data_IF_788849842266
#
_entry.id   IF_788849842266
#
_cell.length_a   1.000
_cell.length_b   1.000
_cell.length_c   1.000
_cell.angle_alpha   90.00
_cell.angle_beta   90.00
_cell.angle_gamma   90.00
#
_symmetry.space_group_name_H-M   'P 1'
#
loop_
_entity.id
_entity.type
_entity.pdbx_description
1 polymer ?
#
# COMPACT_ATOMS: atom_id res chain seq x y z
N UNK A 1 -16.16 9.10 11.85
CA UNK A 1 -16.24 7.23 12.08
C UNK A 1 -15.27 6.72 12.32
N UNK A 2 -15.17 5.95 13.41
CA UNK A 2 -13.89 4.99 13.80
C UNK A 2 -14.88 3.65 13.39
N UNK A 3 -13.90 2.84 12.54
CA UNK A 3 -14.21 1.42 13.09
C UNK A 3 -13.26 0.63 13.33
N UNK A 4 -13.91 -0.48 13.91
CA UNK A 4 -13.61 -1.43 14.19
C UNK A 4 -13.71 -3.10 14.37
N UNK A 5 -12.69 -3.85 13.73
CA UNK A 5 -12.81 -5.23 13.00
C UNK A 5 -11.95 -5.86 14.12
N UNK A 6 -12.51 -6.54 15.17
CA UNK A 6 -12.17 -7.33 16.02
C UNK A 6 -12.13 -9.04 15.43
N UNK A 7 -10.92 -9.53 15.57
CA UNK A 7 -10.93 -11.03 14.85
C UNK A 7 -11.75 -11.57 14.04
N UNK A 8 -11.66 -11.02 12.98
CA UNK A 8 -12.44 -11.39 11.74
C UNK A 8 -11.63 -12.57 10.91
N UNK A 9 -12.72 -13.69 10.77
CA UNK A 9 -12.25 -14.96 9.71
C UNK A 9 -12.97 -14.93 8.75
N UNK A 10 -13.12 -15.39 7.67
CA UNK A 10 -13.52 -15.59 6.55
C UNK A 10 -12.81 -16.39 5.65
N UNK A 11 -13.37 -17.65 5.04
CA UNK A 11 -12.91 -18.94 4.69
C UNK A 11 -13.45 -18.93 3.07
N UNK A 12 -13.11 -19.15 2.07
CA UNK A 12 -13.61 -19.87 0.80
C UNK A 12 -13.20 -21.40 0.61
N UNK A 13 -14.01 -22.15 1.16
CA UNK A 13 -13.55 -23.72 1.37
C UNK A 13 -12.23 -23.78 2.01
N UNK A 14 -11.15 -24.48 1.50
CA UNK A 14 -10.14 -24.76 2.38
C UNK A 14 -9.14 -23.62 2.48
N UNK A 15 -9.55 -22.02 1.96
CA UNK A 15 -8.54 -21.14 1.85
C UNK A 15 -9.30 -20.14 3.09
N UNK A 16 -8.29 -20.12 3.54
CA UNK A 16 -8.62 -18.86 4.68
C UNK A 16 -8.32 -17.32 4.30
N UNK A 17 -9.05 -16.40 3.29
CA UNK A 17 -9.34 -15.04 3.40
C UNK A 17 -8.58 -13.93 3.78
N UNK A 18 -9.22 -14.45 5.31
CA UNK A 18 -8.85 -13.74 6.32
C UNK A 18 -8.52 -14.60 7.86
N UNK A 19 -7.61 -14.56 8.44
CA UNK A 19 -7.57 -15.33 9.91
C UNK A 19 -7.42 -14.32 10.99
N UNK A 20 -8.67 -14.12 11.38
CA UNK A 20 -8.34 -13.62 13.14
C UNK A 20 -7.65 -12.14 13.03
N UNK A 21 -8.10 -11.08 12.16
CA UNK A 21 -7.68 -9.88 11.77
C UNK A 21 -8.63 -8.77 12.67
N UNK A 22 -7.69 -8.51 13.59
CA UNK A 22 -7.66 -7.25 14.08
C UNK A 22 -7.60 -5.55 13.92
N UNK A 23 -8.35 -4.72 13.42
CA UNK A 23 -7.91 -3.16 12.76
C UNK A 23 -8.52 -2.46 13.73
N UNK A 24 -8.00 -1.20 13.46
CA UNK A 24 -8.95 -0.06 14.30
C UNK A 24 -8.70 1.14 13.61
N UNK A 25 -9.86 1.59 12.87
CA UNK A 25 -9.53 2.84 12.19
C UNK A 25 -10.04 4.56 12.81
N UNK A 26 -9.66 5.34 12.67
CA UNK A 26 -9.56 6.53 13.52
C UNK A 26 -10.51 7.45 12.88
N UNK A 27 -10.98 7.97 13.22
CA UNK A 27 -12.18 8.77 12.48
C UNK A 27 -11.36 10.06 11.91
N UNK A 28 -11.65 10.23 10.31
CA UNK A 28 -10.78 11.18 9.54
C UNK A 28 -9.59 10.85 9.10
N UNK A 29 -9.11 8.94 9.34
CA UNK A 29 -7.69 8.75 8.98
C UNK A 29 -8.18 8.33 7.62
N UNK A 30 -7.11 8.14 6.63
CA UNK A 30 -6.87 7.88 5.64
C UNK A 30 -5.66 6.62 5.69
N UNK A 31 -6.44 5.26 5.68
CA UNK A 31 -6.19 4.50 6.04
C UNK A 31 -5.57 3.43 4.55
N UNK A 32 -4.03 3.10 3.84
CA UNK A 32 -3.72 2.08 3.46
C UNK A 32 -4.30 0.63 3.83
N UNK A 33 -4.97 -0.51 2.98
CA UNK A 33 -4.58 -2.08 2.98
C UNK A 33 -3.52 -2.64 2.09
N UNK A 34 -2.57 -2.61 2.12
CA UNK A 34 -1.35 -2.94 1.49
C UNK A 34 -0.90 -4.18 0.99
N UNK A 35 -0.62 -5.31 0.25
CA UNK A 35 0.08 -6.05 0.51
C UNK A 35 0.04 -7.13 -0.96
N UNK A 36 0.40 -8.40 -0.94
CA UNK A 36 0.33 -9.22 -2.47
C UNK A 36 -0.52 -9.54 -2.58
N UNK A 37 -1.02 -9.99 -3.89
CA UNK A 37 -2.64 -10.30 -4.82
C UNK A 37 -2.67 -11.76 -3.77
N UNK A 38 -4.35 -12.11 -3.04
CA UNK A 38 -4.52 -12.88 -2.34
C UNK A 38 -4.36 -12.49 -0.99
N UNK A 39 -3.57 -11.61 -0.40
CA UNK A 39 -3.04 -11.04 0.86
C UNK A 39 -4.77 -11.12 2.10
N UNK A 40 -5.71 -10.93 1.12
CA UNK A 40 -7.16 -10.64 2.14
C UNK A 40 -7.55 -9.36 1.94
N UNK A 41 -7.24 -8.28 1.50
CA UNK A 41 -7.27 -7.10 1.47
C UNK A 41 -8.92 -6.72 0.96
N UNK A 42 -9.05 -7.35 -0.43
CA UNK A 42 -10.25 -6.98 -1.26
C UNK A 42 -11.44 -7.22 -0.08
N UNK A 43 -11.41 -8.67 0.78
CA UNK A 43 -12.50 -9.19 1.31
C UNK A 43 -12.52 -8.78 2.35
N UNK A 44 -11.49 -7.80 3.25
CA UNK A 44 -11.79 -7.25 4.52
C UNK A 44 -12.64 -5.81 4.04
N UNK A 45 -12.11 -4.99 2.78
CA UNK A 45 -13.18 -4.24 2.54
C UNK A 45 -14.01 -4.64 2.06
N UNK A 46 -14.51 -5.28 1.45
CA UNK A 46 -16.07 -5.90 1.28
C UNK A 46 -16.90 -6.05 2.75
N UNK A 47 -16.37 -7.14 3.53
CA UNK A 47 -17.40 -6.86 4.52
C UNK A 47 -17.13 -5.72 5.42
N UNK A 48 -16.35 -4.80 5.57
CA UNK A 48 -16.54 -3.44 6.17
C UNK A 48 -17.62 -2.55 5.08
N UNK A 49 -17.60 -3.11 4.06
CA UNK A 49 -18.96 -2.51 3.51
C UNK A 49 -19.87 -2.77 3.22
N UNK A 50 -20.30 -4.18 4.08
CA UNK A 50 -21.29 -4.86 3.97
C UNK A 50 -21.59 -5.72 2.98
N UNK A 51 -21.03 -5.54 1.64
CA UNK A 51 -20.94 -6.72 0.32
C UNK A 51 -20.39 -7.79 0.75
N UNK A 52 -19.93 -8.29 1.44
CA UNK A 52 -19.64 -9.85 2.25
C UNK A 52 -20.15 -9.83 3.67
N UNK A 53 -19.91 -10.76 4.16
CA UNK A 53 -20.22 -11.23 6.00
C UNK A 53 -18.87 -12.41 6.33
N UNK A 54 -18.43 -11.93 7.45
CA UNK A 54 -17.35 -12.98 7.81
C UNK A 54 -17.84 -14.19 8.45
N UNK A 55 -16.90 -14.90 8.69
CA UNK A 55 -17.54 -16.28 9.20
C UNK A 55 -17.63 -16.36 10.81
N UNK A 56 -16.78 -15.67 11.78
CA UNK A 56 -16.48 -14.94 12.59
C UNK A 56 -16.39 -14.00 12.71
N UNK A 57 -15.93 -13.33 14.06
CA UNK A 57 -15.47 -11.62 14.40
C UNK A 57 -16.55 -10.73 14.68
N UNK A 58 -16.31 -9.43 14.58
CA UNK A 58 -17.25 -8.56 14.71
C UNK A 58 -17.15 -7.24 14.14
N UNK A 59 -17.64 -6.57 13.49
CA UNK A 59 -17.17 -4.83 12.88
C UNK A 59 -18.21 -4.07 13.39
N UNK A 60 -17.50 -2.90 13.75
CA UNK A 60 -18.24 -1.56 14.60
C UNK A 60 -17.61 -0.29 13.89
N UNK A 61 -18.94 0.68 14.17
CA UNK A 61 -18.57 1.55 13.58
C UNK A 61 -18.96 2.53 14.66
N UNK A 62 -18.46 3.24 15.49
CA UNK A 62 -18.16 3.97 16.68
C UNK A 62 -19.43 3.28 17.39
N UNK A 63 -18.86 1.93 17.76
CA UNK A 63 -19.43 0.95 18.72
C UNK A 63 -20.17 0.09 18.59
N UNK A 64 -21.21 1.07 17.13
CA UNK A 64 -22.19 0.06 16.57
C UNK A 64 -22.14 -0.62 15.88
N UNK A 65 -22.92 -2.16 16.52
CA UNK A 65 -22.41 -3.65 15.59
C UNK A 65 -23.05 -3.16 13.78
N UNK A 66 -21.74 -3.07 13.23
CA UNK A 66 -22.12 -2.76 11.97
C UNK A 66 -22.51 -4.10 10.92
N UNK A 67 -22.32 -5.90 11.97
CA UNK A 67 -22.87 -6.64 11.16
C UNK A 67 -24.36 -6.49 11.07
N UNK A 68 -25.26 -6.29 11.87
CA UNK A 68 -26.42 -6.36 11.58
C UNK A 68 -26.89 -5.77 10.98
N UNK A 69 -26.14 -4.59 10.13
CA UNK A 69 -26.69 -3.98 8.98
C UNK A 69 -26.30 -4.34 7.45
N UNK A 70 -27.31 -4.02 6.60
CA UNK A 70 -26.94 -4.39 5.20
C UNK A 70 -26.26 -3.39 4.80
N UNK A 71 -25.25 -3.08 3.29
CA UNK A 71 -24.22 -2.04 2.80
C UNK A 71 -25.25 -0.64 2.74
N UNK A 72 -26.30 -0.79 2.17
CA UNK A 72 -27.32 0.56 2.17
C UNK A 72 -27.38 1.29 3.37
N UNK A 73 -27.44 0.21 4.56
CA UNK A 73 -27.50 1.12 5.55
C UNK A 73 -26.48 1.87 6.47
N UNK A 74 -25.43 1.14 6.11
CA UNK A 74 -24.24 1.50 6.35
C UNK A 74 -23.56 2.67 6.35
N UNK A 75 -24.05 3.38 5.38
CA UNK A 75 -23.41 4.89 4.81
C UNK A 75 -22.33 4.63 4.70
N UNK A 76 -21.77 3.66 3.71
CA UNK A 76 -20.24 3.54 3.19
C UNK A 76 -20.30 3.96 2.25
N UNK A 77 -19.74 4.95 0.89
CA UNK A 77 -19.05 5.22 -0.29
C UNK A 77 -18.31 4.28 -0.96
N UNK A 78 -18.52 3.33 -2.21
CA UNK A 78 -17.44 2.22 -2.22
C UNK A 78 -17.57 2.91 -3.76
N UNK A 79 -16.10 2.40 -3.95
CA UNK A 79 -15.28 2.46 -5.31
C UNK A 79 -14.75 1.62 -5.88
N UNK A 80 -15.18 0.67 -7.22
CA UNK A 80 -14.82 -0.62 -6.88
C UNK A 80 -13.68 -0.12 -8.17
N UNK A 81 -12.92 -1.34 -8.28
CA UNK A 81 -11.38 -1.51 -9.11
C UNK A 81 -11.71 -1.14 -10.37
N UNK A 82 -12.75 -1.41 -11.07
CA UNK A 82 -13.38 -1.41 -12.55
C UNK A 82 -14.50 0.05 -12.33
N UNK A 83 -14.50 1.14 -11.50
CA UNK A 83 -14.77 1.97 -11.07
C UNK A 83 -16.48 1.87 -10.98
N UNK A 84 -17.04 0.93 -12.10
CA UNK A 84 -18.50 0.48 -11.82
C UNK A 84 -19.60 1.46 -12.21
N UNK A 85 -19.01 2.77 -13.23
CA UNK A 85 -20.04 3.43 -14.11
C UNK A 85 -21.19 2.76 -15.01
N UNK A 86 -22.56 3.43 -15.18
CA UNK A 86 -23.63 2.69 -15.66
C UNK A 86 -23.04 3.45 -16.96
N UNK A 87 -23.11 2.85 -17.84
CA UNK A 87 -22.37 3.05 -19.73
C UNK A 87 -23.46 3.61 -19.96
N UNK A 88 -24.93 3.86 -19.59
CA UNK A 88 -25.79 4.06 -20.62
C UNK A 88 -26.43 5.79 -19.67
N UNK A 89 -25.66 6.03 -19.02
CA UNK A 89 -26.19 7.27 -18.51
C UNK A 89 -24.69 7.88 -18.13
N UNK A 90 -25.21 9.22 -18.65
CA UNK A 90 -24.26 10.68 -18.61
C UNK A 90 -22.92 10.14 -17.09
N UNK A 91 -22.10 11.71 -17.19
CA UNK A 91 -21.60 11.84 -16.20
C UNK A 91 -22.34 12.63 -14.83
N UNK A 92 -23.82 13.46 -15.49
CA UNK A 92 -24.13 14.03 -14.23
C UNK A 92 -25.54 12.65 -13.63
N UNK A 93 -25.51 11.88 -14.43
CA UNK A 93 -26.63 11.05 -14.27
C UNK A 93 -26.10 9.83 -13.51
N UNK A 94 -24.82 9.44 -13.48
CA UNK A 94 -23.94 8.56 -12.91
C UNK A 94 -24.08 9.34 -11.34
N UNK A 95 -23.13 10.37 -11.11
CA UNK A 95 -23.35 11.16 -9.60
C UNK A 95 -25.01 10.91 -8.98
N UNK A 96 -25.62 11.62 -9.68
CA UNK A 96 -27.18 11.91 -9.20
C UNK A 96 -28.16 10.70 -9.00
N UNK A 97 -27.41 9.34 -9.59
CA UNK A 97 -27.92 8.34 -9.29
C UNK A 97 -28.84 7.94 -7.76
N UNK A 98 -27.37 8.21 -6.91
CA UNK A 98 -27.24 7.48 -5.17
C UNK A 98 -28.37 8.29 -4.90
N UNK A 99 -28.48 9.72 -5.17
CA UNK A 99 -29.06 10.54 -4.45
C UNK A 99 -30.92 10.37 -4.89
N UNK A 100 -30.99 10.02 -6.31
CA UNK A 100 -32.46 9.77 -6.77
C UNK A 100 -33.03 8.82 -6.15
N UNK A 101 -32.33 7.70 -5.90
CA UNK A 101 -32.81 6.27 -5.58
C UNK A 101 -33.14 6.48 -3.81
N UNK A 102 -32.69 6.96 -3.24
CA UNK A 102 -33.08 7.80 -1.76
C UNK A 102 -34.23 7.61 -1.61
N UNK A 103 -34.83 7.03 -0.47
CA UNK A 103 -36.49 6.97 0.17
C UNK A 103 -37.15 8.52 -0.16
N UNK A 104 -38.28 8.90 -0.57
CA UNK A 104 -39.06 9.94 -0.41
C UNK A 104 -38.92 10.86 -0.03
N UNK A 105 -38.66 10.34 1.78
CA UNK A 105 -38.78 11.13 2.70
C UNK A 105 -37.47 11.94 2.82
N UNK A 106 -36.29 11.69 2.46
CA UNK A 106 -34.82 12.45 2.41
C UNK A 106 -34.38 12.51 1.50
N UNK A 107 -35.40 12.51 0.42
CA UNK A 107 -34.44 12.86 -1.08
C UNK A 107 -34.62 14.15 -1.30
N UNK A 108 -33.88 15.15 -1.84
CA UNK A 108 -33.79 16.48 -2.17
C UNK A 108 -34.50 16.44 -3.75
N UNK A 109 -35.14 17.62 -3.75
CA UNK A 109 -36.18 17.81 -4.97
C UNK A 109 -34.62 17.91 -6.42
N UNK A 110 -35.00 18.36 -7.39
CA UNK A 110 -34.29 17.69 -8.74
C UNK A 110 -33.74 19.14 -8.63
N UNK A 111 -34.22 20.56 -8.10
CA UNK A 111 -32.81 21.32 -7.75
C UNK A 111 -31.91 21.41 -7.07
N UNK A 112 -32.30 20.34 -6.01
CA UNK A 112 -31.05 19.89 -4.93
C UNK A 112 -30.18 18.97 -5.19
N UNK A 113 -30.89 18.28 -5.89
CA UNK A 113 -29.83 17.33 -6.65
C UNK A 113 -28.86 17.76 -7.88
N UNK A 114 -29.51 18.48 -8.87
CA UNK A 114 -28.81 19.03 -9.75
C UNK A 114 -27.68 20.01 -8.76
N UNK A 115 -27.83 21.17 -7.76
CA UNK A 115 -27.05 21.60 -7.01
C UNK A 115 -25.75 20.81 -6.41
N UNK A 116 -26.31 19.82 -5.63
CA UNK A 116 -25.26 19.03 -5.18
C UNK A 116 -24.47 18.39 -6.32
N UNK A 117 -25.29 17.65 -7.56
CA UNK A 117 -24.07 17.48 -8.67
C UNK A 117 -22.86 18.47 -9.33
N UNK A 118 -23.62 19.16 -9.11
CA UNK A 118 -22.54 20.55 -9.73
C UNK A 118 -21.53 20.53 -9.22
N UNK A 119 -21.77 20.72 -7.37
CA UNK A 119 -21.32 21.07 -6.43
C UNK A 119 -19.49 19.68 -6.06
N UNK A 120 -20.26 18.44 -7.04
CA UNK A 120 -19.24 17.80 -6.75
C UNK A 120 -18.59 17.35 -7.93
N UNK A 121 -18.77 17.47 -9.35
CA UNK A 121 -18.55 17.50 -10.25
C UNK A 121 -17.30 18.86 -10.36
N UNK A 122 -17.77 19.72 -9.25
CA UNK A 122 -16.41 21.24 -9.56
C UNK A 122 -15.50 20.47 -8.39
N UNK A 123 -16.00 19.62 -7.50
CA UNK A 123 -14.61 19.45 -6.27
C UNK A 123 -13.38 18.33 -7.10
N UNK A 124 -14.21 17.77 -7.83
CA UNK A 124 -13.47 16.32 -8.39
C UNK A 124 -12.71 17.29 -9.87
N UNK A 125 -13.38 18.67 -10.31
CA UNK A 125 -12.39 19.58 -11.88
C UNK A 125 -13.15 18.96 -12.77
N UNK A 126 -14.33 18.03 -12.98
CA UNK A 126 -14.90 17.44 -14.03
C UNK A 126 -16.49 17.71 -14.62
N UNK A 127 -16.28 19.56 -14.13
CA UNK A 127 -17.95 19.89 -14.38
C UNK A 127 -18.27 20.02 -15.94
N UNK A 128 -17.63 20.34 -16.61
CA UNK A 128 -17.47 20.41 -18.17
C UNK A 128 -17.53 19.29 -18.77
N UNK A 129 -17.71 17.91 -17.86
CA UNK A 129 -17.70 16.40 -18.19
C UNK A 129 -19.42 16.30 -18.40
N UNK A 130 -20.34 16.81 -17.64
CA UNK A 130 -21.59 16.43 -17.68
C UNK A 130 -22.18 15.63 -17.96
N UNK A 131 -22.47 16.12 -19.66
CA UNK A 131 -23.37 15.17 -20.33
C UNK A 131 -22.20 14.48 -21.00
N UNK A 132 -21.23 14.16 -20.89
CA UNK A 132 -20.63 13.10 -21.69
C UNK A 132 -21.10 11.82 -21.04
N UNK A 133 -20.51 10.73 -21.61
CA UNK A 133 -20.66 9.42 -21.30
C UNK A 133 -19.53 8.65 -20.75
N UNK A 134 -19.64 7.29 -20.21
CA UNK A 134 -18.31 6.77 -19.37
C UNK A 134 -17.18 6.62 -20.45
N UNK A 135 -17.68 5.95 -21.38
CA UNK A 135 -17.05 5.56 -23.19
C UNK A 135 -16.13 6.85 -23.49
N UNK A 136 -16.46 7.79 -22.89
CA UNK A 136 -15.61 9.11 -23.79
C UNK A 136 -14.70 10.02 -22.52
N UNK A 137 -14.61 9.25 -21.99
CA UNK A 137 -13.76 9.59 -20.32
C UNK A 137 -12.57 8.87 -20.26
N UNK A 138 -11.16 9.44 -19.89
CA UNK A 138 -10.12 9.03 -19.55
C UNK A 138 -10.14 7.90 -18.45
N UNK A 139 -9.50 6.90 -18.25
CA UNK A 139 -9.12 6.12 -16.99
C UNK A 139 -9.17 7.17 -15.60
N UNK A 140 -8.30 8.06 -15.35
CA UNK A 140 -8.42 9.10 -14.30
C UNK A 140 -9.80 10.02 -14.13
N UNK A 141 -10.09 9.79 -15.48
CA UNK A 141 -11.65 10.96 -15.54
C UNK A 141 -12.70 10.14 -14.99
N UNK A 142 -12.86 8.65 -15.43
CA UNK A 142 -13.52 7.67 -14.69
C UNK A 142 -13.53 7.21 -13.73
N UNK A 143 -12.63 6.99 -13.18
CA UNK A 143 -12.11 7.31 -11.39
C UNK A 143 -12.88 8.38 -10.53
N UNK A 144 -12.37 10.00 -10.86
CA UNK A 144 -12.59 10.81 -10.14
C UNK A 144 -14.56 10.66 -9.90
N UNK A 145 -15.00 10.73 -11.45
CA UNK A 145 -16.39 10.75 -11.60
C UNK A 145 -16.98 9.16 -10.27
N UNK A 146 -16.48 8.13 -10.55
CA UNK A 146 -16.83 7.15 -9.25
C UNK A 146 -16.53 7.75 -8.12
N UNK A 147 -15.67 8.87 -8.23
CA UNK A 147 -15.69 8.47 -6.09
C UNK A 147 -16.54 9.87 -5.99
N UNK A 148 -16.66 10.76 -7.04
CA UNK A 148 -18.10 11.86 -6.70
C UNK A 148 -19.57 10.95 -6.85
N UNK A 149 -19.42 10.13 -7.78
CA UNK A 149 -21.01 9.18 -7.41
C UNK A 149 -21.10 8.57 -5.58
N UNK A 150 -19.60 8.63 -5.39
CA UNK A 150 -19.53 7.56 -4.05
C UNK A 150 -19.88 8.49 -2.87
N UNK A 151 -19.47 9.80 -3.08
CA UNK A 151 -19.29 11.35 -2.33
C UNK A 151 -21.10 11.97 -2.40
N UNK A 152 -21.62 11.40 -3.32
CA UNK A 152 -23.06 12.14 -4.01
C UNK A 152 -23.61 11.81 -2.35
N UNK A 153 -23.70 10.34 -2.08
CA UNK A 153 -24.70 10.33 -0.32
C UNK A 153 -24.29 10.54 0.79
N UNK A 154 -23.49 11.70 0.77
CA UNK A 154 -22.87 11.55 1.90
C UNK A 154 -22.22 11.07 2.62
N UNK A 155 -21.66 10.08 2.41
CA UNK A 155 -21.04 8.67 3.53
C UNK A 155 -19.96 9.29 4.30
N UNK A 156 -20.17 8.09 5.92
CA UNK A 156 -19.23 8.67 6.89
C UNK A 156 -17.71 7.77 6.56
N UNK A 157 -17.88 6.86 5.75
CA UNK A 157 -16.74 5.84 5.46
C UNK A 157 -16.99 6.16 3.72
N UNK A 158 -15.07 6.08 2.83
CA UNK A 158 -15.06 5.97 1.81
C UNK A 158 -14.34 5.14 1.82
N UNK A 159 -14.28 3.79 0.99
CA UNK A 159 -13.93 2.74 0.73
C UNK A 159 -13.65 1.99 -0.84
N UNK A 160 -12.28 2.15 -1.13
CA UNK A 160 -11.36 2.06 -2.78
C UNK A 160 -10.99 0.90 -2.94
N UNK A 161 -11.65 0.36 -3.96
CA UNK A 161 -10.71 -0.90 -4.36
C UNK A 161 -9.91 -0.82 -5.54
N UNK A 162 -9.04 -0.61 -5.14
CA UNK A 162 -7.46 -0.19 -6.14
C UNK A 162 -7.57 0.91 -6.60
N UNK A 163 -7.82 2.17 -6.36
CA UNK A 163 -8.39 2.66 -6.62
C UNK A 163 -7.50 3.80 -8.16
N UNK A 164 -6.04 2.93 -7.81
CA UNK A 164 -5.28 3.69 -8.86
C UNK A 164 -5.05 2.64 -10.00
N UNK A 165 -5.61 1.26 -10.40
CA UNK A 165 -5.32 0.61 -11.32
C UNK A 165 -5.59 0.65 -12.91
N UNK A 166 -5.10 0.51 -13.18
CA UNK A 166 -4.93 0.66 -15.10
C UNK A 166 -4.71 1.93 -15.27
N UNK A 167 -3.65 2.59 -14.69
CA UNK A 167 -3.67 3.79 -14.98
C UNK A 167 -2.34 3.77 -15.92
N UNK A 168 -1.67 4.96 -16.51
CA UNK A 168 -0.24 4.88 -17.16
C UNK A 168 0.20 5.70 -15.85
N UNK A 169 1.54 5.93 -15.49
CA UNK A 169 2.39 6.17 -14.56
C UNK A 169 1.98 7.71 -14.14
N UNK A 170 1.97 8.62 -14.99
CA UNK A 170 1.18 10.25 -15.19
C UNK A 170 0.26 10.46 -14.13
N UNK A 171 -0.67 9.71 -15.23
CA UNK A 171 -1.85 10.02 -14.44
C UNK A 171 -2.50 9.28 -13.10
N UNK A 172 -1.52 8.44 -12.74
CA UNK A 172 -1.52 7.64 -11.29
C UNK A 172 -0.98 8.79 -10.41
N UNK A 173 0.64 9.29 -11.05
CA UNK A 173 0.84 10.33 -9.78
C UNK A 173 0.39 11.55 -9.58
N UNK A 174 -0.61 11.89 -10.49
CA UNK A 174 -1.36 13.19 -10.55
C UNK A 174 -2.95 12.80 -9.43
N UNK A 175 -3.25 11.53 -9.41
CA UNK A 175 -4.48 11.31 -8.98
C UNK A 175 -4.42 10.94 -7.07
N UNK A 176 -2.94 10.20 -6.69
CA UNK A 176 -2.34 10.26 -5.81
C UNK A 176 -2.44 11.58 -5.15
N UNK A 177 -1.37 12.54 -5.72
CA UNK A 177 -1.63 13.96 -4.67
C UNK A 177 -2.85 14.83 -4.54
N UNK A 178 -3.72 14.62 -5.78
CA UNK A 178 -5.12 14.71 -5.91
C UNK A 178 -6.10 14.06 -4.93
N UNK A 179 -6.40 12.99 -4.57
CA UNK A 179 -6.47 11.83 -3.19
C UNK A 179 -6.50 12.54 -2.14
N UNK A 180 -4.99 12.77 -2.03
CA UNK A 180 -4.47 13.15 -0.70
C UNK A 180 -5.65 14.55 -0.22
N UNK A 181 -4.74 15.53 -1.20
CA UNK A 181 -5.40 16.99 -1.23
C UNK A 181 -7.27 17.02 -0.60
N UNK A 182 -7.95 15.92 -1.59
CA UNK A 182 -9.36 15.87 -1.18
C UNK A 182 -9.76 15.41 -0.40
N UNK A 183 -9.22 14.34 0.49
CA UNK A 183 -9.05 13.64 1.97
C UNK A 183 -8.69 14.59 2.93
N UNK A 184 -7.71 15.54 2.53
CA UNK A 184 -7.29 16.55 3.79
C UNK A 184 -8.96 17.98 3.87
N UNK A 185 -9.53 18.38 2.36
CA UNK A 185 -10.47 18.99 2.52
C UNK A 185 -12.09 18.36 3.07
N UNK A 186 -12.00 16.88 2.66
CA UNK A 186 -13.53 15.89 3.37
C UNK A 186 -13.36 15.91 4.43
N UNK A 187 -12.52 15.33 4.88
CA UNK A 187 -12.48 14.89 6.15
C UNK A 187 -13.34 12.89 6.61
N UNK A 188 -13.35 12.75 5.72
CA UNK A 188 -13.73 11.30 5.63
C UNK A 188 -13.24 10.14 5.79
N UNK A 189 -13.05 9.37 6.84
CA UNK A 189 -12.64 8.23 6.92
C UNK A 189 -12.58 7.51 6.29
N UNK A 190 -11.51 7.07 5.59
CA UNK A 190 -11.15 6.23 4.60
C UNK A 190 -10.29 5.34 4.31
N UNK A 191 -10.37 4.17 3.75
CA UNK A 191 -9.69 2.96 3.31
C UNK A 191 -9.74 2.55 2.24
N UNK A 192 -8.46 2.77 1.65
CA UNK A 192 -7.83 1.81 0.35
C UNK A 192 -7.08 0.69 0.09
N UNK A 193 -7.35 0.32 -0.95
CA UNK A 193 -6.66 -1.15 -1.06
C UNK A 193 -5.86 -1.17 -2.14
N UNK A 194 -4.43 -1.05 -1.83
CA UNK A 194 -3.58 -1.14 -3.13
C UNK A 194 -2.20 -2.68 -3.31
N UNK A 195 -1.53 -3.17 -3.79
CA UNK A 195 -0.49 -3.61 -3.91
C UNK A 195 1.00 -2.97 -4.29
N UNK A 196 0.75 -1.56 -4.98
CA UNK A 196 1.98 -0.83 -4.96
C UNK A 196 2.18 0.04 -3.62
N UNK A 197 3.45 -0.11 -3.52
CA UNK A 197 3.80 0.19 -2.45
C UNK A 197 4.30 2.07 -1.95
N UNK A 198 4.19 2.40 -3.52
CA UNK A 198 4.57 4.04 -3.29
C UNK A 198 3.11 4.36 -3.27
N UNK A 199 1.88 4.11 -3.73
CA UNK A 199 0.45 4.38 -3.49
C UNK A 199 0.28 4.50 -2.08
N UNK A 200 0.61 3.11 -1.38
CA UNK A 200 0.30 3.80 0.19
C UNK A 200 1.06 4.29 0.97
N UNK A 201 2.59 4.48 0.57
CA UNK A 201 3.54 5.44 1.28
C UNK A 201 3.13 6.97 1.16
N UNK A 202 2.53 6.84 0.03
CA UNK A 202 2.55 8.48 -0.38
C UNK A 202 1.22 8.99 0.08
N UNK A 203 0.16 8.16 0.15
CA UNK A 203 -1.18 8.27 0.06
C UNK A 203 -1.54 8.49 1.44
N UNK A 204 -1.23 7.58 2.17
CA UNK A 204 -1.78 7.17 3.69
C UNK A 204 -1.49 7.79 4.83
N UNK A 205 -2.45 7.80 5.35
CA UNK A 205 -1.87 8.49 6.72
C UNK A 205 -1.19 7.17 8.03
N UNK A 206 -1.80 6.04 7.66
CA UNK A 206 -1.39 4.66 7.91
C UNK A 206 -1.24 3.30 7.21
N UNK A 207 -0.27 3.17 7.23
CA UNK A 207 -0.17 1.68 6.07
C UNK A 207 -0.47 0.48 6.97
N UNK A 208 -1.17 -0.44 6.67
CA UNK A 208 -1.79 -1.78 7.07
C UNK A 208 -0.83 -3.04 6.02
N UNK A 209 0.37 -3.57 6.43
CA UNK A 209 0.60 -4.51 5.61
C UNK A 209 0.04 -5.97 6.12
N UNK A 210 -1.00 -6.44 5.02
CA UNK A 210 -1.05 -7.85 4.59
C UNK A 210 -0.44 -9.00 4.09
N UNK A 211 -0.05 -10.08 4.65
CA UNK A 211 0.24 -11.43 4.11
C UNK A 211 -0.57 -12.37 4.85
N UNK A 212 -1.01 -13.38 3.47
CA UNK A 212 -2.11 -15.02 3.73
C UNK A 212 -3.02 -14.68 4.75
N UNK A 213 -3.73 -13.24 4.83
CA UNK A 213 -4.71 -13.20 6.24
C UNK A 213 -4.61 -12.84 6.87
N UNK A 214 -3.46 -12.80 7.37
CA UNK A 214 -2.80 -11.60 8.39
C UNK A 214 -2.53 -10.13 8.43
N UNK A 215 -2.41 -9.48 9.58
CA UNK A 215 -2.02 -8.50 9.56
C UNK A 215 -0.40 -8.64 9.95
N UNK A 216 0.26 -8.17 9.05
CA UNK A 216 2.01 -8.21 9.44
C UNK A 216 2.29 -7.01 10.23
N UNK A 217 1.54 -5.97 9.89
CA UNK A 217 2.27 -4.50 10.63
C UNK A 217 1.41 -3.48 10.40
N UNK A 218 1.43 -2.59 11.26
CA UNK A 218 0.30 -1.33 11.24
C UNK A 218 1.34 -0.38 11.63
N UNK A 219 1.18 0.98 10.87
CA UNK A 219 2.26 2.21 11.32
C UNK A 219 2.21 3.15 10.12
N UNK A 220 2.51 4.18 10.69
CA UNK A 220 2.89 5.07 9.41
C UNK A 220 4.07 4.95 8.48
N UNK A 221 3.76 5.12 7.16
CA UNK A 221 4.47 5.13 5.66
C UNK A 221 5.85 5.04 6.49
N UNK A 222 6.61 6.36 7.73
CA UNK A 222 7.97 6.08 8.20
C UNK A 222 7.86 5.06 8.73
N UNK A 223 7.53 4.66 9.69
CA UNK A 223 7.61 3.56 11.06
C UNK A 223 7.46 1.83 9.72
N UNK A 224 6.81 2.05 8.99
CA UNK A 224 6.57 0.37 8.04
C UNK A 224 8.21 0.38 6.95
N UNK A 225 8.07 1.77 6.76
CA UNK A 225 9.86 1.42 5.96
C UNK A 225 10.77 1.27 6.72
N UNK A 226 11.24 1.98 7.78
CA UNK A 226 12.53 2.40 8.60
C UNK A 226 12.07 1.54 9.77
N UNK A 227 11.13 0.74 10.33
CA UNK A 227 11.12 -0.29 11.27
C UNK A 227 10.08 -1.20 10.86
N UNK A 228 10.79 -1.99 9.76
CA UNK A 228 10.24 -3.25 9.51
C UNK A 228 10.16 -4.15 11.14
N UNK A 229 8.82 -4.81 11.18
CA UNK A 229 8.48 -5.96 11.86
C UNK A 229 8.68 -7.22 11.99
N UNK A 230 8.93 -7.69 10.87
CA UNK A 230 9.02 -9.10 10.22
C UNK A 230 10.18 -8.99 8.73
N UNK A 231 10.64 -9.58 8.24
CA UNK A 231 11.61 -10.19 7.35
C UNK A 231 10.50 -10.02 6.20
N UNK A 232 8.93 -10.44 6.08
CA UNK A 232 8.37 -10.09 5.10
C UNK A 232 7.93 -8.90 4.71
N UNK A 233 7.69 -7.91 5.72
CA UNK A 233 7.71 -6.55 5.71
C UNK A 233 8.96 -5.77 4.74
N UNK A 234 9.62 -6.09 5.47
CA UNK A 234 10.96 -5.46 5.08
C UNK A 234 11.63 -5.89 3.95
N UNK A 235 11.31 -7.18 3.14
CA UNK A 235 11.45 -7.53 1.96
C UNK A 235 10.55 -7.29 0.62
N UNK A 236 8.76 -6.89 1.21
CA UNK A 236 7.64 -6.04 0.32
C UNK A 236 8.21 -5.08 0.13
N UNK A 237 8.07 -4.34 1.39
CA UNK A 237 8.37 -2.56 1.57
C UNK A 237 9.66 -2.41 1.06
N UNK A 238 9.94 -1.72 -0.13
CA UNK A 238 10.88 -1.41 -1.01
C UNK A 238 12.10 -2.42 -1.43
N UNK A 239 13.05 -2.10 -2.27
CA UNK A 239 13.97 -2.73 -2.59
C UNK A 239 15.29 -3.63 -1.51
N UNK A 240 15.13 -4.22 -1.47
CA UNK A 240 16.45 -5.23 -0.73
C UNK A 240 17.11 -6.37 -1.07
N UNK A 241 18.22 -5.93 -0.47
CA UNK A 241 20.06 -6.76 -0.76
C UNK A 241 19.32 -7.96 0.51
N UNK A 242 19.48 -9.20 0.05
CA UNK A 242 18.93 -10.42 1.25
C UNK A 242 20.18 -11.43 1.43
N UNK A 243 21.11 -11.06 2.76
CA UNK A 243 22.34 -12.17 2.53
C UNK A 243 22.16 -13.38 3.38
N UNK A 244 22.49 -14.44 3.49
CA UNK A 244 22.24 -15.55 4.40
C UNK A 244 23.18 -15.46 5.06
N UNK A 245 23.33 -15.12 6.62
CA UNK A 245 24.27 -14.89 7.86
C UNK A 245 23.87 -16.02 8.88
N UNK A 246 25.26 -16.31 9.59
CA UNK A 246 25.34 -16.61 10.89
C UNK A 246 25.44 -15.54 12.33
N UNK A 247 24.48 -15.72 12.94
CA UNK A 247 24.58 -15.03 14.21
C UNK A 247 25.38 -15.86 15.37
N UNK A 248 26.75 -15.75 15.98
CA UNK A 248 27.07 -16.55 16.88
C UNK A 248 28.21 -15.18 17.89
N UNK A 249 27.75 -15.78 19.14
CA UNK A 249 27.72 -14.89 20.24
C UNK A 249 28.07 -13.40 19.71
N UNK A 250 26.98 -12.84 19.96
CA UNK A 250 26.70 -11.18 19.15
C UNK A 250 27.56 -10.92 17.76
N UNK A 251 28.32 -11.59 17.06
CA UNK A 251 28.90 -11.28 15.91
C UNK A 251 28.10 -11.88 15.16
N UNK A 252 27.81 -11.40 13.68
CA UNK A 252 27.31 -11.69 12.17
C UNK A 252 28.50 -12.44 11.41
N UNK A 253 28.29 -13.50 10.88
CA UNK A 253 29.46 -13.63 9.66
C UNK A 253 28.42 -14.31 8.31
N UNK A 254 28.89 -14.01 7.38
CA UNK A 254 28.87 -14.67 6.01
C UNK A 254 29.50 -15.26 5.54
N UNK A 255 29.15 -16.65 5.23
CA UNK A 255 30.25 -17.38 4.79
C UNK A 255 31.46 -17.58 5.37
N UNK A 256 31.59 -17.46 6.46
CA UNK A 256 33.02 -17.80 7.52
C UNK A 256 33.65 -16.27 7.77
N UNK A 257 33.23 -15.18 6.97
CA UNK A 257 33.85 -13.96 7.73
C UNK A 257 32.69 -13.46 8.00
N UNK A 258 33.51 -12.49 9.15
CA UNK A 258 32.79 -12.15 10.49
C UNK A 258 32.91 -10.26 9.70
N UNK A 259 31.20 -10.20 9.64
CA UNK A 259 30.98 -8.95 9.05
C UNK A 259 30.95 -7.46 10.34
N UNK A 260 32.04 -6.41 10.30
CA UNK A 260 31.95 -5.72 11.50
C UNK A 260 30.64 -4.64 11.49
N UNK A 261 29.55 -5.62 11.69
CA UNK A 261 28.27 -4.88 11.98
C UNK A 261 27.71 -5.73 13.26
N UNK A 262 26.54 -5.02 14.03
CA UNK A 262 25.97 -5.39 15.49
C UNK A 262 24.80 -6.35 15.23
N UNK A 263 24.79 -7.10 15.79
CA UNK A 263 23.66 -8.12 15.79
C UNK A 263 22.46 -7.67 16.26
N UNK A 264 22.23 -6.60 16.65
CA UNK A 264 20.88 -6.39 17.45
C UNK A 264 19.87 -6.69 17.55
N UNK A 265 19.93 -7.74 19.21
CA UNK A 265 18.83 -8.09 19.39
C UNK A 265 18.71 -9.87 18.46
N UNK A 266 18.93 -9.74 17.15
CA UNK A 266 19.19 -11.18 16.67
C UNK A 266 19.08 -12.34 17.27
N UNK A 267 18.34 -13.02 16.76
CA UNK A 267 18.46 -14.50 17.33
C UNK A 267 19.48 -14.81 16.45
N UNK A 268 20.46 -15.67 17.74
CA UNK A 268 21.50 -16.65 17.21
C UNK A 268 21.20 -18.24 16.36
N UNK A 269 21.94 -17.95 15.17
CA UNK A 269 22.06 -19.17 14.62
C UNK A 269 22.11 -18.76 13.30
N UNK A 270 21.20 -19.28 12.28
CA UNK A 270 21.48 -19.10 10.69
C UNK A 270 19.91 -17.69 10.81
N UNK A 271 19.98 -16.78 10.24
CA UNK A 271 19.65 -15.63 10.02
C UNK A 271 20.03 -15.46 8.21
N UNK A 272 18.95 -13.70 8.30
CA UNK A 272 19.13 -13.73 7.07
C UNK A 272 19.37 -12.04 7.01
N UNK A 273 20.41 -11.55 6.60
CA UNK A 273 20.61 -9.77 6.28
C UNK A 273 19.88 -9.26 5.57
N UNK A 274 19.07 -7.85 6.15
CA UNK A 274 18.54 -7.65 5.16
C UNK A 274 18.84 -6.18 5.15
N UNK A 275 19.21 -5.34 3.86
CA UNK A 275 19.87 -3.84 3.60
C UNK A 275 19.14 -3.34 2.17
N UNK A 276 18.47 -2.31 2.74
CA UNK A 276 17.81 -1.74 1.32
C UNK A 276 19.36 -1.30 0.46
N UNK A 277 19.00 -1.11 -1.16
CA UNK A 277 20.10 -1.15 -1.95
C UNK A 277 20.72 0.24 -1.36
N UNK A 278 20.10 1.26 -0.88
CA UNK A 278 20.48 2.97 -0.52
C UNK A 278 20.98 2.52 0.20
N UNK A 279 20.93 1.80 1.44
CA UNK A 279 21.97 1.76 2.34
C UNK A 279 22.89 1.05 2.60
N UNK A 280 23.04 0.18 1.44
CA UNK A 280 24.88 -0.28 1.25
C UNK A 280 25.48 0.68 0.72
N UNK A 281 26.46 1.38 1.24
CA UNK A 281 27.26 2.09 1.30
C UNK A 281 28.71 1.65 0.16
N UNK A 282 29.51 1.78 -0.21
CA UNK A 282 30.59 1.76 -1.27
C UNK A 282 31.57 2.19 -0.95
N UNK A 283 32.88 1.72 -0.59
CA UNK A 283 33.75 2.11 0.02
C UNK A 283 35.20 1.69 -0.73
N UNK A 284 36.18 2.11 -0.69
CA UNK A 284 37.18 1.56 -1.36
C UNK A 284 37.44 0.29 -0.79
N UNK A 285 38.36 -1.01 -1.77
CA UNK A 285 38.77 -2.14 -1.26
C UNK A 285 39.58 -2.30 0.10
N UNK A 286 38.69 -2.97 0.92
CA UNK A 286 39.60 -3.03 2.32
C UNK A 286 38.61 -2.41 3.24
N UNK A 287 37.48 -1.34 2.92
CA UNK A 287 37.05 -0.62 3.55
C UNK A 287 35.47 -0.95 3.76
N UNK A 288 35.28 -1.88 4.65
CA UNK A 288 34.05 -2.61 4.49
C UNK A 288 33.85 -3.76 5.34
N UNK A 289 32.94 -3.81 6.18
CA UNK A 289 32.26 -5.47 6.42
C UNK A 289 32.11 -6.17 5.61
N UNK A 290 32.33 -5.91 3.69
CA UNK A 290 32.01 -6.99 2.57
C UNK A 290 33.35 -6.46 1.70
N UNK A 291 33.87 -7.27 0.53
CA UNK A 291 34.25 -6.84 -0.41
C UNK A 291 33.40 -7.79 -1.60
N UNK A 292 33.64 -7.09 -2.69
CA UNK A 292 32.87 -7.35 -4.06
C UNK A 292 33.85 -6.89 -5.37
N UNK A 293 33.48 -7.23 -6.57
CA UNK A 293 33.81 -6.90 -7.81
C UNK A 293 32.76 -6.35 -8.48
N UNK A 294 32.42 -5.63 -9.35
CA UNK A 294 31.54 -4.98 -9.82
C UNK A 294 31.61 -5.43 -11.23
N UNK A 295 30.00 -5.65 -11.01
CA UNK A 295 29.87 -7.02 -13.04
C UNK A 295 29.77 -5.95 -13.91
N UNK A 296 28.59 -5.53 -13.28
CA UNK A 296 27.72 -4.26 -14.34
C UNK A 296 27.43 -3.04 -13.46
N UNK A 297 27.32 -1.81 -14.34
CA UNK A 297 26.77 -0.51 -13.80
C UNK A 297 25.78 0.28 -14.99
N UNK A 298 24.69 0.60 -14.08
CA UNK A 298 23.41 1.02 -15.17
C UNK A 298 23.29 2.03 -14.57
N UNK A 299 23.23 3.86 -15.13
CA UNK A 299 22.48 4.73 -15.03
C UNK A 299 21.15 4.98 -14.85
N UNK A 300 20.23 5.29 -13.81
CA UNK A 300 18.77 5.53 -13.63
C UNK A 300 18.94 6.97 -13.29
N UNK A 301 18.83 8.17 -14.02
CA UNK A 301 18.75 9.47 -13.68
C UNK A 301 19.63 9.71 -12.84
N UNK A 302 19.04 10.44 -11.69
CA UNK A 302 20.39 10.82 -10.57
C UNK A 302 20.85 9.59 -10.00
N UNK A 303 20.91 8.54 -9.91
CA UNK A 303 21.37 7.22 -9.38
C UNK A 303 21.87 6.30 -10.34
N UNK A 304 23.01 5.56 -10.08
CA UNK A 304 23.80 4.13 -10.69
C UNK A 304 23.26 3.22 -9.84
N UNK A 305 23.08 1.98 -10.24
CA UNK A 305 22.63 0.77 -9.95
C UNK A 305 23.92 0.02 -10.46
N UNK A 306 23.95 -0.76 -9.16
CA UNK A 306 25.86 -1.41 -9.87
C UNK A 306 25.70 -2.90 -9.03
N UNK A 307 25.77 -4.02 -10.09
CA UNK A 307 25.54 -5.15 -9.66
C UNK A 307 27.22 -5.72 -9.26
N UNK A 308 27.27 -5.99 -8.17
CA UNK A 308 28.64 -6.31 -7.29
C UNK A 308 28.34 -7.89 -6.66
N UNK A 309 29.44 -8.79 -7.04
CA UNK A 309 29.71 -10.31 -7.10
C UNK A 309 30.48 -10.05 -5.63
N UNK A 310 29.66 -10.71 -4.62
CA UNK A 310 30.84 -10.74 -3.19
C UNK A 310 31.79 -12.00 -3.30
N UNK A 311 32.57 -11.24 -2.66
CA UNK A 311 33.87 -12.47 -2.56
C UNK A 311 33.70 -12.92 -1.11
N UNK A 312 32.69 -13.05 -0.27
CA UNK A 312 32.46 -13.98 0.61
C UNK A 312 31.69 -15.04 0.36
N UNK A 313 31.35 -16.14 0.89
CA UNK A 313 30.19 -17.09 0.93
C UNK A 313 30.27 -18.42 0.18
N UNK A 314 31.13 -19.04 -0.37
CA UNK A 314 31.39 -20.20 -1.03
C UNK A 314 31.12 -20.22 -2.24
N UNK A 315 30.07 -19.41 -2.73
CA UNK A 315 29.66 -18.98 -4.08
C UNK A 315 29.16 -17.88 -4.28
N UNK A 316 28.74 -17.87 -5.51
CA UNK A 316 28.94 -16.57 -6.56
C UNK A 316 27.68 -15.81 -6.00
N UNK A 317 27.51 -14.96 -4.62
CA UNK A 317 26.74 -14.25 -4.69
C UNK A 317 26.22 -12.46 -5.04
N UNK A 318 25.91 -12.47 -6.19
CA UNK A 318 25.53 -10.97 -6.64
C UNK A 318 24.31 -9.97 -6.26
N UNK A 319 24.83 -8.98 -5.87
CA UNK A 319 23.63 -8.09 -5.25
C UNK A 319 23.39 -7.01 -5.98
N UNK A 320 22.49 -5.72 -5.95
CA UNK A 320 22.77 -5.00 -6.91
C UNK A 320 22.32 -3.64 -5.60
N UNK A 321 23.60 -2.53 -6.06
CA UNK A 321 23.35 -1.77 -5.14
C UNK A 321 23.05 -0.30 -6.06
N UNK A 322 22.32 0.63 -5.00
CA UNK A 322 21.80 2.35 -6.08
C UNK A 322 23.03 3.15 -5.18
N UNK A 323 23.94 3.77 -6.17
CA UNK A 323 24.84 4.86 -5.57
C UNK A 323 24.23 6.24 -6.51
N UNK A 324 25.10 7.23 -5.40
CA UNK A 324 24.76 8.81 -6.28
C UNK A 324 25.81 8.67 -7.67
N UNK A 325 24.74 9.22 -8.58
CA UNK A 325 25.72 9.36 -10.10
C UNK A 325 27.33 10.31 -10.30
N UNK A 326 27.49 11.01 -9.15
CA UNK A 326 28.53 11.48 -9.16
C UNK A 326 29.77 10.52 -8.69
N UNK A 327 29.51 9.40 -8.32
CA UNK A 327 30.43 8.31 -7.58
C UNK A 327 31.25 7.70 -9.04
N UNK A 328 32.07 7.88 -9.63
CA UNK A 328 32.65 6.76 -10.38
C UNK A 328 32.36 5.52 -10.35
N UNK A 329 32.14 4.40 -10.87
CA UNK A 329 31.83 3.45 -10.78
C UNK A 329 32.67 2.62 -12.01
N UNK A 330 33.49 1.73 -12.11
CA UNK A 330 33.86 0.91 -13.02
C UNK A 330 33.26 -0.67 -13.24
N UNK A 331 32.94 -1.36 -13.91
CA UNK A 331 32.94 -3.02 -14.59
C UNK A 331 34.54 -3.42 -13.96
N UNK A 332 34.37 -4.37 -13.41
CA UNK A 332 36.16 -4.96 -12.70
C UNK A 332 36.38 -4.26 -11.23
N UNK A 333 35.80 -3.16 -10.90
CA UNK A 333 36.64 -2.37 -9.74
C UNK A 333 36.23 -3.31 -8.81
N UNK A 334 37.39 -3.61 -7.65
CA UNK A 334 36.73 -4.12 -6.19
C UNK A 334 36.31 -3.03 -5.32
N UNK A 335 35.18 -3.38 -4.48
CA UNK A 335 34.77 -1.97 -3.88
C UNK A 335 34.65 -2.94 -2.28
N UNK A 336 34.63 -2.24 -0.90
CA UNK A 336 34.39 -2.34 -0.03
C UNK A 336 33.20 -2.16 -0.17
N UNK A 337 32.47 -2.33 1.08
CA UNK A 337 31.06 -2.85 0.95
C UNK A 337 30.60 -2.47 2.71
N UNK A 338 29.78 -1.46 3.19
CA UNK A 338 29.38 -1.21 4.40
C UNK A 338 27.58 -0.95 4.74
N UNK A 339 27.04 -2.23 5.34
CA UNK A 339 25.71 -1.74 5.70
C UNK A 339 25.65 -0.46 6.78
N UNK A 340 24.82 0.78 6.18
CA UNK A 340 24.47 1.96 7.00
C UNK A 340 23.54 1.14 8.13
N UNK A 341 22.04 1.18 7.58
CA UNK A 341 20.88 0.33 8.51
C UNK A 341 20.43 -0.79 7.54
N UNK A 342 20.29 -1.57 8.52
CA UNK A 342 19.74 -3.25 8.29
C UNK A 342 19.43 -3.68 9.25
N UNK A 343 18.67 -5.16 9.10
CA UNK A 343 17.55 -5.64 9.86
C UNK A 343 18.04 -7.24 9.53
N UNK A 344 18.14 -8.17 11.17
CA UNK A 344 18.51 -9.24 10.71
C UNK A 344 17.10 -9.69 11.37
N UNK A 345 16.97 -10.99 10.49
CA UNK A 345 15.86 -11.84 11.11
C UNK A 345 15.89 -13.25 11.02
N UNK A 346 15.25 -14.03 11.80
CA UNK A 346 15.83 -15.58 11.95
C UNK A 346 15.62 -16.28 10.42
N UNK A 347 16.40 -17.12 9.90
CA UNK A 347 16.07 -17.74 8.90
C UNK A 347 15.26 -18.33 8.23
N UNK A 348 13.90 -18.91 9.13
CA UNK A 348 12.76 -19.54 9.29
C UNK A 348 11.55 -18.40 9.40
N UNK A 349 11.60 -17.35 9.35
CA UNK A 349 10.52 -16.02 9.16
C UNK A 349 10.69 -15.72 8.08
#
# INVERSE_FOLDING_TARGET
MTIEVKNIVKKFGAFAALDRVDLKVANGELLALLGPSGSGKTTLLRIIAGLDWPDSGEVSFDGEDALAHGASERHVGFVFQHYALFRHMTVFENVAFGLRVQPRAVRKDEAGIRARVKELLDLVQLDWLANRYPSQLSGGQRQRIALARALAIEPRILLLDEPFGALDAKVRKELRQWLRSLHSEIHVTSIFVTHDQEEALEVANRVVVMDKGQIEQIGTPGEVYDNPATAFVHGFIGESIVLPVQVCDGCVRLGGVVLNIVADGAPSGASKLFVRRHDMQIGPAGSGALEGAIKHVRTFGPIQRAQVALSAGGGETVIEIDAPRDRELQTGDVVGLQPRRYRIFAAQD
#
